data_IF_421346255234
#
_entry.id   IF_421346255234
#
_cell.length_a   1.000
_cell.length_b   1.000
_cell.length_c   1.000
_cell.angle_alpha   90.00
_cell.angle_beta   90.00
_cell.angle_gamma   90.00
#
_symmetry.space_group_name_H-M   'P 1'
#
loop_
_entity.id
_entity.type
_entity.pdbx_description
1 polymer ?
#
# COMPACT_ATOMS: atom_id res chain seq x y z
N UNK A 1 -8.18 2.93 25.44
CA UNK A 1 -8.95 1.45 25.90
C UNK A 1 -9.02 0.80 25.00
N UNK A 2 -9.60 0.48 23.82
CA UNK A 2 -9.65 -0.65 22.78
C UNK A 2 -8.58 -1.76 23.14
N UNK A 3 -7.34 -0.84 22.73
CA UNK A 3 -5.95 -1.84 23.09
C UNK A 3 -5.83 -2.06 24.20
N UNK A 4 -6.34 -1.57 25.22
CA UNK A 4 -6.19 -2.31 26.53
C UNK A 4 -6.94 -3.21 27.03
N UNK A 5 -8.55 -3.38 26.66
CA UNK A 5 -9.07 -4.72 26.71
C UNK A 5 -8.78 -5.84 25.77
N UNK A 6 -8.29 -5.41 24.27
CA UNK A 6 -7.87 -6.09 23.50
C UNK A 6 -6.80 -7.05 24.25
N UNK A 7 -6.20 -5.99 25.00
CA UNK A 7 -4.65 -6.98 25.30
C UNK A 7 -3.57 -7.33 23.95
N UNK A 8 -3.71 -7.24 22.83
CA UNK A 8 -2.63 -7.47 21.66
C UNK A 8 -1.82 -7.50 21.86
N UNK A 9 -0.83 -8.68 21.28
CA UNK A 9 0.59 -9.00 21.45
C UNK A 9 1.29 -8.41 20.26
N UNK A 10 0.44 -8.13 19.11
CA UNK A 10 0.83 -7.64 17.85
C UNK A 10 0.12 -7.04 17.37
N UNK A 11 0.01 -5.26 16.92
CA UNK A 11 -0.66 -4.28 16.11
C UNK A 11 -0.04 -4.24 15.23
N UNK A 12 -0.94 -4.16 14.09
CA UNK A 12 -1.07 -3.82 12.57
C UNK A 12 -1.37 -2.37 12.50
N UNK A 13 -1.33 -1.07 12.17
CA UNK A 13 -1.40 -0.07 11.50
C UNK A 13 -1.87 0.26 10.49
N UNK A 14 -3.28 -0.06 9.97
CA UNK A 14 -3.59 0.36 8.26
C UNK A 14 -4.27 1.28 8.07
N UNK A 15 -4.68 1.68 9.27
CA UNK A 15 -5.59 3.19 9.15
C UNK A 15 -5.09 4.39 9.06
N UNK A 16 -5.38 4.89 7.52
CA UNK A 16 -4.73 6.31 7.28
C UNK A 16 -6.48 6.92 6.31
N UNK A 17 -5.86 8.12 5.99
CA UNK A 17 -6.72 8.71 4.63
C UNK A 17 -5.89 8.46 3.48
N UNK A 18 -6.12 7.84 2.60
CA UNK A 18 -5.49 7.42 1.50
C UNK A 18 -5.10 8.28 0.46
N UNK A 19 -6.07 9.07 -0.23
CA UNK A 19 -6.55 9.58 -1.52
C UNK A 19 -5.80 11.17 -1.64
N UNK A 20 -4.98 10.78 -2.58
CA UNK A 20 -3.77 12.21 -2.52
C UNK A 20 -4.86 13.64 -2.82
N UNK A 21 -5.80 13.29 -3.69
CA UNK A 21 -6.57 14.60 -4.57
C UNK A 21 -7.28 15.50 -2.76
N UNK A 22 -8.23 14.15 -2.16
CA UNK A 22 -8.62 14.57 -1.11
C UNK A 22 -7.92 14.96 -0.07
N UNK A 23 -6.46 15.03 -0.13
CA UNK A 23 -5.74 15.58 0.56
C UNK A 23 -5.29 17.17 0.25
N UNK A 24 -5.57 17.47 -0.94
CA UNK A 24 -5.57 18.57 -1.28
C UNK A 24 -6.70 19.51 -1.21
N UNK A 25 -7.97 18.79 -1.28
CA UNK A 25 -9.01 19.45 -0.45
C UNK A 25 -9.27 19.55 0.86
N UNK A 26 -8.66 18.36 1.64
CA UNK A 26 -8.60 18.11 3.59
C UNK A 26 -7.45 18.03 3.65
N UNK A 27 -6.56 19.29 3.95
CA UNK A 27 -5.02 18.90 4.25
C UNK A 27 -5.21 18.62 5.81
N UNK A 28 -5.93 19.61 6.41
CA UNK A 28 -5.58 19.63 8.33
C UNK A 28 -6.39 18.09 8.20
N UNK A 29 -7.56 17.67 8.10
CA UNK A 29 -8.08 16.42 8.37
C UNK A 29 -6.62 15.27 8.05
N UNK A 30 -6.42 15.94 6.80
CA UNK A 30 -5.06 14.27 6.38
C UNK A 30 -4.07 14.14 7.17
N UNK A 31 -3.48 15.28 7.73
CA UNK A 31 -2.43 15.46 8.82
C UNK A 31 -3.16 14.65 10.57
N UNK A 32 -4.44 15.35 10.41
CA UNK A 32 -4.76 14.71 11.52
C UNK A 32 -5.11 13.29 11.97
N UNK A 33 -6.03 12.55 10.83
CA UNK A 33 -5.86 11.22 10.47
C UNK A 33 -4.30 10.69 10.78
N UNK A 34 -3.65 10.69 9.65
CA UNK A 34 -2.18 10.22 9.01
C UNK A 34 -1.15 9.70 10.07
N UNK A 35 -0.83 11.54 10.84
CA UNK A 35 0.02 12.24 11.55
C UNK A 35 -0.38 11.74 12.87
N UNK A 36 -0.93 12.57 13.58
CA UNK A 36 -1.84 12.64 15.03
C UNK A 36 -2.17 10.92 15.06
N UNK A 37 -3.22 10.24 14.08
CA UNK A 37 -3.32 9.35 14.49
C UNK A 37 -2.32 8.13 14.66
N UNK A 38 -1.01 7.77 13.80
CA UNK A 38 0.17 7.23 13.91
C UNK A 38 0.99 7.69 15.68
N UNK A 39 0.61 8.93 15.89
CA UNK A 39 1.12 9.52 17.45
C UNK A 39 0.26 8.53 18.42
N UNK A 40 -1.17 9.07 18.22
CA UNK A 40 -2.07 8.60 19.45
C UNK A 40 -2.11 7.03 19.53
N UNK A 41 -2.14 6.20 18.32
CA UNK A 41 -1.54 4.65 18.37
C UNK A 41 -0.75 4.00 19.18
N UNK A 42 0.44 5.18 18.53
CA UNK A 42 2.00 4.43 19.54
C UNK A 42 2.16 5.04 20.62
N UNK A 43 1.43 5.65 21.11
CA UNK A 43 1.31 5.99 22.71
C UNK A 43 -0.18 5.16 23.47
N UNK A 44 -0.94 5.06 22.67
CA UNK A 44 -1.65 3.44 23.33
C UNK A 44 -0.92 2.75 23.14
N UNK A 45 -0.03 2.26 22.48
CA UNK A 45 1.00 1.18 22.31
C UNK A 45 2.33 1.35 23.04
N UNK A 46 2.81 2.38 24.03
CA UNK A 46 3.07 2.52 25.01
C UNK A 46 2.68 2.09 26.35
N UNK A 47 1.69 2.50 26.32
CA UNK A 47 1.00 2.01 27.55
C UNK A 47 0.45 0.97 27.52
N UNK A 48 0.52 0.25 27.28
CA UNK A 48 -0.47 -0.89 26.91
C UNK A 48 0.89 -2.45 26.69
N UNK A 49 1.81 -3.08 28.36
CA UNK A 49 2.09 -4.05 28.50
C UNK A 49 2.57 -5.17 27.76
N UNK A 50 1.04 -5.71 27.34
CA UNK A 50 1.27 -7.20 26.12
C UNK A 50 1.72 -6.78 24.77
N UNK A 51 1.35 -5.52 23.93
CA UNK A 51 2.35 -5.49 23.07
C UNK A 51 3.70 -5.48 23.14
N UNK A 52 3.80 -6.06 22.08
CA UNK A 52 5.35 -7.34 21.59
C UNK A 52 6.12 -6.47 20.21
N UNK A 53 5.35 -6.84 19.22
CA UNK A 53 5.40 -5.72 17.96
C UNK A 53 4.21 -5.45 17.61
N UNK A 54 4.87 -3.92 16.63
CA UNK A 54 3.86 -3.02 16.08
C UNK A 54 4.60 -3.03 14.35
N UNK A 55 3.59 -3.22 13.17
CA UNK A 55 3.89 -2.51 12.20
C UNK A 55 3.24 -1.85 11.47
N UNK A 56 3.95 -0.38 11.03
CA UNK A 56 2.68 1.01 10.79
C UNK A 56 2.96 0.89 9.39
N UNK A 57 1.85 0.97 8.80
CA UNK A 57 1.71 1.03 6.88
C UNK A 57 1.79 2.29 6.51
N UNK A 58 2.64 2.14 5.53
CA UNK A 58 3.06 3.77 5.10
C UNK A 58 2.16 3.56 3.56
N UNK A 59 3.42 4.28 3.18
CA UNK A 59 3.34 4.68 1.45
C UNK A 59 4.76 4.74 0.73
N UNK A 60 4.99 4.05 -0.92
CA UNK A 60 5.64 4.64 -1.47
C UNK A 60 5.92 5.97 -1.42
N UNK A 61 5.23 6.86 -1.86
CA UNK A 61 4.64 8.47 -1.66
C UNK A 61 5.55 8.91 -0.35
N UNK A 62 6.19 8.35 0.93
CA UNK A 62 6.88 8.74 1.55
C UNK A 62 8.03 9.35 1.36
N UNK A 63 8.85 8.97 0.50
CA UNK A 63 10.23 9.33 -0.65
C UNK A 63 9.65 10.88 -0.88
N UNK A 64 11.08 11.71 -0.61
CA UNK A 64 11.64 12.84 -1.69
C UNK A 64 11.48 11.92 -3.28
N UNK A 65 10.31 12.49 -3.74
CA UNK A 65 10.57 12.00 -5.49
C UNK A 65 11.64 12.86 -6.66
N UNK A 66 12.23 12.18 -6.84
CA UNK A 66 13.54 13.27 -7.93
C UNK A 66 13.21 12.94 -9.27
N UNK A 67 12.04 12.15 -9.31
CA UNK A 67 11.50 11.88 -10.75
C UNK A 67 12.82 11.02 -11.94
N UNK A 68 13.27 10.08 -10.90
CA UNK A 68 14.54 9.45 -11.57
C UNK A 68 14.12 8.21 -11.69
N UNK A 69 15.04 7.59 -12.73
CA UNK A 69 15.26 5.95 -13.01
C UNK A 69 14.78 4.71 -11.97
N UNK A 70 15.65 5.32 -11.27
CA UNK A 70 16.43 4.11 -10.37
C UNK A 70 15.08 4.02 -9.28
N UNK A 71 14.45 2.65 -8.53
CA UNK A 71 13.85 2.69 -7.15
C UNK A 71 14.11 2.89 -5.85
N UNK A 72 13.48 3.86 -5.28
CA UNK A 72 13.62 3.94 -4.13
C UNK A 72 13.99 2.57 -2.98
N UNK A 73 15.04 3.36 -2.35
CA UNK A 73 15.54 2.03 -1.34
C UNK A 73 15.00 2.81 -0.11
N UNK A 74 14.85 2.27 1.23
CA UNK A 74 14.57 2.71 2.77
C UNK A 74 15.31 3.77 3.22
N UNK A 75 16.70 3.74 2.89
CA UNK A 75 17.53 4.52 3.52
C UNK A 75 17.02 6.02 2.74
N UNK A 76 16.70 5.88 1.94
CA UNK A 76 16.16 7.19 0.49
C UNK A 76 16.22 8.27 1.61
N UNK A 77 15.90 9.61 1.20
CA UNK A 77 15.08 10.63 1.95
C UNK A 77 13.88 10.89 2.13
N UNK A 78 13.14 11.07 2.75
CA UNK A 78 12.13 10.89 3.73
C UNK A 78 11.35 12.88 2.93
N UNK A 79 10.60 12.92 2.31
CA UNK A 79 9.42 14.00 1.35
C UNK A 79 7.82 13.88 1.45
N UNK A 80 7.45 14.12 0.27
CA UNK A 80 6.48 14.24 -0.22
C UNK A 80 5.89 15.78 -0.50
N UNK A 81 5.42 15.86 -1.98
CA UNK A 81 4.94 17.18 -2.27
C UNK A 81 3.62 17.14 -2.14
N UNK A 82 2.63 17.09 -1.94
CA UNK A 82 1.23 16.86 -1.94
C UNK A 82 0.96 16.45 -0.18
N UNK A 83 -0.09 16.86 0.57
CA UNK A 83 0.04 16.43 1.81
C UNK A 83 -0.70 14.98 2.33
N UNK A 84 -1.16 14.64 1.18
CA UNK A 84 -0.60 12.85 1.71
C UNK A 84 0.33 12.29 1.66
N UNK A 85 1.16 12.60 0.89
CA UNK A 85 2.75 12.12 0.88
C UNK A 85 3.82 12.41 2.08
N UNK A 86 3.44 13.74 2.34
CA UNK A 86 4.25 14.44 3.32
C UNK A 86 3.34 13.86 4.94
N UNK A 87 1.94 13.45 5.00
CA UNK A 87 2.01 13.19 6.29
C UNK A 87 2.37 11.63 6.32
N UNK A 88 2.75 10.70 5.31
CA UNK A 88 2.90 9.68 5.30
C UNK A 88 4.74 9.75 5.59
N UNK A 89 5.27 10.59 4.95
CA UNK A 89 6.65 10.71 5.58
C UNK A 89 6.95 11.22 7.29
N UNK A 90 5.88 11.96 7.56
CA UNK A 90 5.48 12.46 9.05
C UNK A 90 5.60 11.35 10.01
N UNK A 91 4.58 10.14 9.26
CA UNK A 91 4.40 8.82 9.84
C UNK A 91 5.32 8.11 10.30
N UNK A 92 6.18 8.09 9.47
CA UNK A 92 7.62 7.56 9.04
C UNK A 92 8.72 7.87 10.23
N UNK A 93 8.37 9.33 10.21
CA UNK A 93 9.59 10.07 10.83
C UNK A 93 9.43 10.07 12.56
N UNK A 94 7.73 9.89 12.87
CA UNK A 94 7.17 9.62 14.22
C UNK A 94 7.24 8.29 14.76
N UNK A 95 7.27 7.23 13.72
CA UNK A 95 7.36 5.78 13.72
C UNK A 95 9.09 5.94 14.44
N UNK A 96 9.94 6.13 13.60
CA UNK A 96 11.31 5.81 13.92
C UNK A 96 11.41 6.94 15.04
N UNK A 97 11.01 7.89 15.73
CA UNK A 97 11.09 8.44 16.89
C UNK A 97 10.49 8.22 17.88
N UNK A 98 9.79 7.08 17.88
CA UNK A 98 9.14 6.25 19.18
C UNK A 98 9.78 5.11 19.10
N UNK A 99 10.20 4.23 18.14
CA UNK A 99 10.97 3.60 18.36
C UNK A 99 11.98 3.30 19.11
N UNK A 100 12.81 4.65 18.62
CA UNK A 100 14.34 5.06 19.42
C UNK A 100 13.96 5.53 20.96
N UNK A 101 13.12 6.07 20.86
CA UNK A 101 12.90 6.88 22.44
C UNK A 101 12.38 6.31 23.73
N UNK A 102 11.46 5.06 22.97
CA UNK A 102 10.61 4.90 24.33
C UNK A 102 10.50 3.39 24.07
N UNK A 103 10.33 2.87 22.38
CA UNK A 103 9.85 1.55 22.65
C UNK A 103 10.31 0.17 22.13
N UNK A 104 11.76 0.32 22.02
CA UNK A 104 12.60 -0.64 21.94
C UNK A 104 13.54 -0.64 23.36
N UNK A 105 13.88 0.33 24.36
CA UNK A 105 13.63 0.00 25.85
C UNK A 105 13.14 -0.31 26.24
N UNK A 106 11.30 -0.44 26.23
CA UNK A 106 9.84 -0.98 26.79
C UNK A 106 10.09 -2.67 26.03
N UNK A 107 11.15 -3.27 25.34
CA UNK A 107 11.00 -4.62 24.81
C UNK A 107 9.98 -4.56 23.39
N UNK A 108 9.26 -3.43 23.18
CA UNK A 108 8.55 -3.52 21.57
C UNK A 108 9.29 -3.11 20.43
N UNK A 109 8.87 -3.48 19.69
CA UNK A 109 9.71 -3.68 18.59
C UNK A 109 8.76 -3.47 17.32
N UNK A 110 9.48 -2.55 16.41
CA UNK A 110 8.37 -1.54 15.41
C UNK A 110 9.21 -1.36 14.49
N UNK A 111 8.50 -1.97 13.43
CA UNK A 111 8.61 -1.60 11.94
C UNK A 111 7.45 -0.53 11.33
N UNK A 112 8.17 0.06 9.83
CA UNK A 112 7.29 0.49 8.95
C UNK A 112 7.40 -0.28 7.93
N UNK A 113 6.29 -0.19 6.79
CA UNK A 113 6.12 -1.21 5.78
C UNK A 113 5.45 -0.59 5.14
N UNK A 114 6.23 0.30 3.71
CA UNK A 114 5.96 0.94 2.55
C UNK A 114 5.54 -0.07 1.35
N UNK A 115 4.61 0.39 0.84
CA UNK A 115 4.02 -0.25 -0.64
C UNK A 115 3.97 1.02 -1.65
N UNK A 116 3.57 0.03 -2.99
CA UNK A 116 2.94 1.19 -3.91
C UNK A 116 1.52 1.00 -4.40
N UNK A 117 1.16 1.06 -5.77
CA UNK A 117 -0.09 1.03 -6.06
C UNK A 117 -0.50 -0.68 -5.88
N UNK A 118 -1.50 -0.71 -4.63
CA UNK A 118 -1.99 -2.28 -4.36
C UNK A 118 -3.30 -2.06 -5.11
N UNK A 119 -3.53 -2.98 -5.79
CA UNK A 119 -4.98 -3.68 -6.80
C UNK A 119 -4.95 -4.86 -6.15
N UNK A 120 -6.59 -5.10 -6.42
CA UNK A 120 -7.51 -6.02 -5.75
C UNK A 120 -9.00 -5.92 -5.64
N UNK A 121 -9.42 -6.85 -5.75
CA UNK A 121 -11.03 -7.05 -5.28
C UNK A 121 -11.56 -5.93 -3.96
N UNK A 122 -12.82 -5.87 -4.17
CA UNK A 122 -13.48 -4.59 -2.72
C UNK A 122 -12.97 -3.78 -2.60
N UNK A 123 -11.83 -2.75 -3.38
CA UNK A 123 -11.74 -1.17 -3.77
C UNK A 123 -13.17 -0.88 -4.16
N UNK A 124 -13.55 0.12 -3.81
CA UNK A 124 -14.42 1.22 -4.09
C UNK A 124 -14.39 2.70 -4.31
N UNK A 125 -12.99 3.19 -3.57
CA UNK A 125 -12.62 4.08 -3.25
C UNK A 125 -12.70 5.22 -4.71
N UNK A 126 -12.84 6.26 -4.71
CA UNK A 126 -12.94 7.09 -5.92
C UNK A 126 -11.32 7.82 -6.38
N UNK A 127 -11.40 8.27 -7.57
CA UNK A 127 -10.00 8.47 -7.53
C UNK A 127 -8.75 7.79 -7.62
N UNK A 128 -9.42 6.58 -7.85
CA UNK A 128 -8.18 5.26 -7.75
C UNK A 128 -8.47 4.65 -9.00
N UNK A 129 -7.48 4.62 -10.29
CA UNK A 129 -7.27 3.86 -11.14
C UNK A 129 -8.72 2.48 -11.42
N UNK A 130 -8.07 1.88 -10.77
CA UNK A 130 -8.80 0.58 -11.05
C UNK A 130 -10.44 0.24 -10.62
N UNK A 131 -10.94 0.95 -9.74
CA UNK A 131 -12.13 1.47 -9.06
C UNK A 131 -13.05 2.17 -9.73
N UNK A 132 -12.15 3.19 -10.42
CA UNK A 132 -12.99 3.97 -11.52
C UNK A 132 -12.99 3.15 -13.00
N UNK A 133 -12.03 2.58 -13.40
CA UNK A 133 -12.06 1.98 -14.33
C UNK A 133 -13.66 1.06 -14.15
N UNK A 134 -13.43 0.26 -12.90
CA UNK A 134 -15.11 -1.05 -12.80
C UNK A 134 -16.18 -0.39 -12.89
N UNK A 135 -15.87 1.04 -12.19
CA UNK A 135 -17.11 2.16 -12.95
C UNK A 135 -17.76 2.59 -13.54
N UNK A 136 -16.78 2.69 -14.46
CA UNK A 136 -16.92 3.42 -15.80
C UNK A 136 -17.75 2.00 -17.09
N UNK A 137 -16.90 0.82 -16.72
CA UNK A 137 -17.50 -0.30 -17.16
C UNK A 137 -18.86 -0.60 -16.89
N UNK A 138 -18.92 -0.53 -15.75
CA UNK A 138 -20.22 -1.07 -15.32
C UNK A 138 -21.74 -0.34 -15.76
N UNK A 139 -21.05 1.45 -15.64
CA UNK A 139 -21.99 1.94 -16.40
C UNK A 139 -22.19 2.42 -17.79
N UNK A 140 -21.53 1.59 -18.01
CA UNK A 140 -21.21 2.03 -20.00
C UNK A 140 -20.58 2.85 -20.45
N UNK A 141 -19.68 3.94 -19.53
CA UNK A 141 -19.06 5.03 -19.64
C UNK A 141 -17.64 5.06 -20.10
N UNK A 142 -17.25 6.14 -20.87
CA UNK A 142 -16.15 6.18 -20.93
C UNK A 142 -15.21 6.61 -19.73
N UNK A 143 -13.88 5.85 -19.54
CA UNK A 143 -13.33 6.10 -18.02
C UNK A 143 -12.38 7.30 -18.78
N UNK A 144 -12.03 8.13 -17.82
CA UNK A 144 -11.31 9.55 -17.99
C UNK A 144 -10.13 9.30 -16.87
N UNK A 145 -8.85 9.67 -17.82
CA UNK A 145 -7.69 9.16 -16.99
C UNK A 145 -6.88 10.86 -17.11
N UNK A 146 -6.36 11.38 -16.12
CA UNK A 146 -5.05 12.30 -15.78
C UNK A 146 -4.07 12.54 -16.46
N UNK A 147 -3.47 11.13 -15.84
CA UNK A 147 -2.13 11.13 -15.99
C UNK A 147 -1.69 9.63 -17.18
N UNK A 148 -1.55 9.63 -17.72
CA UNK A 148 -1.44 8.43 -19.06
C UNK A 148 -0.12 7.80 -18.89
N UNK A 149 0.95 8.75 -18.81
CA UNK A 149 2.37 8.13 -18.62
C UNK A 149 2.78 8.17 -17.32
N UNK A 150 2.07 8.53 -16.37
CA UNK A 150 2.87 8.63 -15.01
C UNK A 150 2.54 6.64 -14.80
N UNK A 151 4.15 6.40 -14.41
CA UNK A 151 4.22 4.92 -13.69
C UNK A 151 4.64 4.85 -12.52
N UNK A 152 3.89 3.88 -11.91
CA UNK A 152 3.65 2.89 -11.06
C UNK A 152 4.32 2.16 -10.43
N UNK A 153 4.49 0.97 -9.32
CA UNK A 153 4.98 0.26 -8.61
C UNK A 153 3.50 -1.04 -8.66
N UNK A 154 2.64 -1.94 -9.45
CA UNK A 154 2.15 -1.79 -9.49
C UNK A 154 1.83 -3.64 -8.88
N UNK A 155 1.27 -4.10 -7.76
CA UNK A 155 1.04 -4.92 -7.01
C UNK A 155 0.24 -5.57 -6.69
N UNK A 156 -0.38 -6.76 -6.37
CA UNK A 156 -1.75 -7.40 -6.22
C UNK A 156 -1.81 -7.14 -4.82
N UNK A 157 -2.93 -7.02 -4.25
CA UNK A 157 -2.94 -6.55 -2.39
C UNK A 157 -2.56 -8.00 -1.62
N UNK A 158 -2.70 -9.29 -2.11
CA UNK A 158 -1.94 -10.19 -1.53
C UNK A 158 -0.56 -9.97 -1.13
N UNK A 159 0.44 -9.35 -1.96
CA UNK A 159 1.67 -9.50 -1.99
C UNK A 159 1.95 -9.27 -0.58
N UNK A 160 2.09 -7.29 -0.56
CA UNK A 160 2.28 -6.62 0.57
C UNK A 160 1.70 -7.40 1.50
N UNK A 161 0.32 -7.60 2.17
CA UNK A 161 -0.11 -8.31 3.26
C UNK A 161 0.42 -9.37 3.65
N UNK A 162 1.00 -10.11 2.60
CA UNK A 162 2.01 -11.51 2.92
C UNK A 162 3.21 -10.84 3.71
N UNK A 163 3.69 -10.13 2.92
CA UNK A 163 4.94 -9.01 3.56
C UNK A 163 4.78 -8.58 4.94
N UNK A 164 3.71 -7.92 5.00
CA UNK A 164 3.37 -7.42 6.32
C UNK A 164 3.38 -8.59 7.73
N UNK A 165 2.40 -9.64 7.00
CA UNK A 165 2.59 -11.00 8.11
C UNK A 165 3.64 -11.12 8.43
N UNK A 166 4.60 -11.57 7.78
CA UNK A 166 5.94 -12.20 7.85
C UNK A 166 6.66 -11.09 8.45
N UNK A 167 6.91 -10.17 8.30
CA UNK A 167 7.85 -9.06 9.15
C UNK A 167 7.11 -9.08 10.59
N UNK A 168 5.34 -8.73 10.72
CA UNK A 168 4.82 -8.77 12.04
C UNK A 168 5.40 -10.38 12.70
N UNK A 169 5.57 -10.95 12.14
CA UNK A 169 5.82 -12.32 12.83
C UNK A 169 8.11 -12.57 13.40
N UNK A 170 8.92 -12.17 12.40
CA UNK A 170 9.83 -11.62 12.84
C UNK A 170 10.07 -10.38 13.36
N UNK A 171 9.73 -9.47 13.37
CA UNK A 171 9.37 -8.75 14.75
C UNK A 171 8.84 -9.15 16.01
N UNK A 172 8.06 -10.24 15.85
CA UNK A 172 7.30 -10.77 17.41
C UNK A 172 8.82 -11.94 18.10
N UNK A 173 9.20 -12.59 16.58
CA UNK A 173 10.38 -13.71 16.85
C UNK A 173 11.72 -13.24 17.10
N UNK A 174 12.06 -12.53 15.96
CA UNK A 174 13.63 -12.44 16.11
C UNK A 174 14.09 -10.98 16.33
N UNK A 175 13.08 -9.80 17.01
CA UNK A 175 12.98 -8.51 17.33
C UNK A 175 13.26 -7.40 16.84
N UNK A 176 14.81 -7.02 17.32
CA UNK A 176 15.68 -5.26 17.23
C UNK A 176 15.87 -5.69 15.76
N UNK A 177 16.28 -7.21 15.11
CA UNK A 177 17.03 -7.22 13.94
C UNK A 177 15.85 -6.77 12.53
N UNK A 178 14.89 -6.50 12.91
CA UNK A 178 13.44 -6.69 11.94
C UNK A 178 13.28 -5.42 12.33
N UNK A 179 13.17 -3.99 13.52
CA UNK A 179 12.44 -2.89 13.82
C UNK A 179 12.90 -1.87 12.48
N UNK A 180 13.18 -1.67 11.76
CA UNK A 180 13.22 -0.58 10.78
C UNK A 180 12.58 -0.37 9.50
N UNK A 181 12.47 0.11 8.56
CA UNK A 181 11.69 0.52 7.60
C UNK A 181 12.13 -0.58 6.18
N UNK A 182 10.71 -0.95 5.74
CA UNK A 182 10.78 -2.13 4.84
C UNK A 182 10.06 -1.86 3.69
N UNK A 183 10.34 -1.54 1.99
CA UNK A 183 9.81 -1.60 1.04
C UNK A 183 9.16 -2.73 0.54
N UNK A 184 8.02 -3.10 0.52
CA UNK A 184 7.13 -4.09 -0.74
C UNK A 184 7.02 -3.14 -2.01
N UNK A 185 7.58 -3.67 -3.00
CA UNK A 185 7.11 -3.55 -4.31
C UNK A 185 7.51 -4.59 -5.50
N UNK A 186 6.45 -4.58 -6.40
CA UNK A 186 6.50 -5.79 -7.14
C UNK A 186 7.81 -5.14 -8.39
N UNK A 187 8.23 -6.79 -9.04
CA UNK A 187 9.23 -6.50 -9.89
C UNK A 187 9.12 -5.44 -10.55
N UNK A 188 10.38 -4.93 -11.21
CA UNK A 188 10.73 -3.87 -12.17
C UNK A 188 9.95 -4.41 -12.92
N UNK A 189 9.92 -4.93 -14.19
CA UNK A 189 8.79 -5.51 -14.97
C UNK A 189 7.41 -5.07 -14.57
N UNK A 190 6.69 -5.37 -13.74
CA UNK A 190 5.71 -4.63 -12.97
C UNK A 190 5.51 -3.16 -13.17
N UNK A 191 6.36 -2.30 -13.23
CA UNK A 191 6.32 -0.90 -12.72
C UNK A 191 6.03 -0.45 -14.21
N UNK A 192 4.38 -0.11 -14.28
CA UNK A 192 3.99 0.11 -15.53
C UNK A 192 3.43 1.42 -15.37
N UNK A 193 3.33 2.49 -16.69
CA UNK A 193 2.51 3.04 -17.13
C UNK A 193 0.79 2.90 -17.07
N UNK A 194 0.09 4.09 -16.37
CA UNK A 194 -1.17 4.05 -16.54
C UNK A 194 -1.71 3.54 -17.83
N UNK A 195 -1.27 4.55 -18.80
CA UNK A 195 -1.58 3.86 -20.56
C UNK A 195 -1.83 2.45 -20.33
N UNK A 196 -0.76 1.85 -20.18
CA UNK A 196 -0.42 0.45 -20.21
C UNK A 196 -1.46 -0.29 -19.27
N UNK A 197 -1.74 0.08 -18.37
CA UNK A 197 -2.72 -0.53 -17.31
C UNK A 197 -4.45 -0.45 -18.11
N UNK A 198 -4.68 0.59 -18.06
CA UNK A 198 -5.35 0.94 -19.09
C UNK A 198 -6.05 -0.13 -20.59
N UNK A 199 -5.13 0.16 -21.43
CA UNK A 199 -5.06 -0.69 -22.47
C UNK A 199 -5.52 -2.25 -22.28
N UNK A 200 -4.73 -2.80 -21.69
CA UNK A 200 -4.76 -4.04 -20.94
C UNK A 200 -5.92 -4.69 -20.63
N UNK A 201 -6.43 -3.36 -19.74
CA UNK A 201 -7.99 -3.84 -19.05
C UNK A 201 -9.25 -3.87 -20.33
N UNK A 202 -8.80 -2.34 -21.21
CA UNK A 202 -9.71 -2.74 -22.30
C UNK A 202 -9.90 -3.51 -23.33
N UNK A 203 -8.44 -4.56 -23.20
CA UNK A 203 -8.08 -5.66 -24.25
C UNK A 203 -8.98 -6.68 -23.65
N UNK A 204 -9.17 -6.77 -22.49
CA UNK A 204 -9.29 -8.11 -21.50
C UNK A 204 -11.23 -7.55 -21.65
N UNK A 205 -11.87 -6.75 -21.72
CA UNK A 205 -13.41 -5.71 -21.46
C UNK A 205 -13.66 -5.04 -22.77
N UNK A 206 -13.88 -5.73 -24.50
CA UNK A 206 -14.01 -4.87 -25.67
C UNK A 206 -15.34 -3.95 -25.19
N UNK A 207 -16.27 -3.56 -24.41
CA UNK A 207 -16.80 -2.67 -23.92
C UNK A 207 -16.19 -1.47 -23.30
N UNK A 208 -15.01 -1.96 -22.52
CA UNK A 208 -14.41 -0.40 -22.16
C UNK A 208 -13.76 0.27 -23.71
N UNK A 209 -14.16 1.69 -22.64
CA UNK A 209 -13.47 2.92 -23.76
C UNK A 209 -12.66 3.60 -22.74
N UNK A 210 -11.64 4.29 -23.14
CA UNK A 210 -11.50 5.65 -22.26
C UNK A 210 -10.70 6.66 -23.27
N UNK A 211 -10.18 7.63 -22.15
CA UNK A 211 -9.93 9.16 -22.81
C UNK A 211 -8.72 9.76 -21.78
N UNK A 212 -8.17 10.77 -22.64
CA UNK A 212 -7.22 11.66 -21.18
C UNK A 212 -8.72 12.88 -20.87
N UNK A 213 -8.03 13.13 -19.74
CA UNK A 213 -8.71 14.54 -19.55
C UNK A 213 -7.90 15.74 -20.12
N UNK A 214 -8.31 17.05 -20.49
CA UNK A 214 -7.85 17.71 -21.10
C UNK A 214 -7.66 18.84 -20.01
N UNK A 215 -8.26 18.90 -18.87
CA UNK A 215 -8.44 19.99 -17.41
C UNK A 215 -6.82 19.84 -16.99
N UNK A 216 -6.06 20.77 -16.63
CA UNK A 216 -5.25 21.01 -15.72
C UNK A 216 -5.12 20.09 -14.95
N UNK A 217 -4.69 19.41 -13.95
CA UNK A 217 -4.61 18.15 -12.86
C UNK A 217 -3.96 19.50 -11.83
N UNK A 218 -3.83 18.84 -10.52
CA UNK A 218 -2.87 18.77 -9.37
C UNK A 218 -1.54 17.83 -9.66
N UNK A 219 -0.35 18.03 -9.18
CA UNK A 219 0.79 17.44 -9.36
C UNK A 219 0.52 15.93 -8.86
N UNK A 220 0.74 14.99 -9.26
CA UNK A 220 1.27 13.95 -9.05
C UNK A 220 2.57 13.34 -9.72
N UNK A 221 3.04 12.77 -8.52
CA UNK A 221 4.70 11.84 -9.12
C UNK A 221 4.11 11.55 -10.88
N UNK A 222 5.43 11.77 -11.82
CA UNK A 222 5.45 10.89 -12.60
C UNK A 222 5.89 9.86 -12.89
N UNK A 223 7.20 9.50 -11.88
CA UNK A 223 7.54 8.37 -11.65
C UNK A 223 7.84 7.95 -10.60
N UNK A 224 7.70 6.75 -9.87
CA UNK A 224 7.71 6.24 -8.71
C UNK A 224 7.93 4.35 -8.69
N UNK A 225 8.93 4.25 -8.57
CA UNK A 225 9.56 2.59 -8.16
C UNK A 225 10.18 2.29 -7.06
N UNK A 226 9.88 1.20 -6.29
CA UNK A 226 10.30 0.55 -5.35
C UNK A 226 11.41 -0.12 -5.51
N UNK A 227 12.17 -0.13 -4.46
CA UNK A 227 13.76 -1.11 -4.78
C UNK A 227 12.83 -2.04 -3.51
N UNK A 228 12.66 -3.46 -3.49
CA UNK A 228 12.58 -4.83 -2.59
C UNK A 228 13.68 -5.15 -2.39
N UNK A 229 14.28 -5.33 -2.71
CA UNK A 229 15.76 -6.25 -2.45
C UNK A 229 15.90 -6.30 -1.16
N UNK A 230 15.82 -5.47 -0.20
CA UNK A 230 16.42 -5.68 1.37
C UNK A 230 15.05 -7.09 1.94
N UNK A 231 14.18 -6.54 1.39
CA UNK A 231 12.63 -7.51 1.91
C UNK A 231 12.85 -9.17 1.02
N UNK A 232 13.21 -9.19 0.26
CA UNK A 232 13.92 -10.12 -0.68
C UNK A 232 14.82 -10.89 -0.14
N UNK A 233 16.10 -10.29 0.28
CA UNK A 233 17.18 -10.64 0.91
C UNK A 233 17.10 -11.33 2.43
N UNK A 234 16.23 -10.37 3.16
CA UNK A 234 16.16 -10.56 4.59
C UNK A 234 15.22 -11.58 4.70
N UNK A 235 13.89 -11.36 4.50
CA UNK A 235 12.44 -11.60 4.88
C UNK A 235 11.95 -13.20 4.07
N UNK A 236 12.54 -13.03 3.32
CA UNK A 236 12.68 -14.31 1.79
C UNK A 236 11.18 -13.78 1.03
N UNK A 237 11.22 -12.70 1.19
CA UNK A 237 9.77 -12.10 0.36
C UNK A 237 10.24 -12.08 -0.93
N UNK A 238 8.99 -12.83 -2.03
CA UNK A 238 9.27 -12.23 -3.37
C UNK A 238 7.91 -11.94 -3.79
N UNK A 239 7.64 -11.28 -4.61
CA UNK A 239 6.07 -11.25 -5.38
C UNK A 239 5.45 -12.38 -6.18
N UNK A 240 4.53 -12.85 -6.12
CA UNK A 240 4.00 -14.50 -6.62
C UNK A 240 3.37 -14.14 -8.28
N UNK A 241 2.76 -12.76 -8.07
CA UNK A 241 1.87 -12.83 -8.73
C UNK A 241 2.37 -11.27 -9.79
N UNK A 242 2.79 -11.71 -11.17
CA UNK A 242 3.31 -10.77 -11.97
C UNK A 242 1.68 -9.25 -12.29
N UNK A 243 1.71 -8.54 -12.44
CA UNK A 243 1.14 -7.18 -12.97
C UNK A 243 -0.24 -7.83 -13.44
N UNK A 244 -0.53 -8.74 -14.61
CA UNK A 244 -1.08 -9.27 -15.98
C UNK A 244 -2.10 -9.67 -14.82
N UNK A 245 -1.63 -11.12 -13.89
CA UNK A 245 -2.11 -11.65 -13.11
C UNK A 245 -2.97 -10.92 -12.16
N UNK A 246 -2.49 -10.07 -11.54
CA UNK A 246 -3.09 -9.10 -10.15
C UNK A 246 -4.02 -8.84 -11.58
N UNK A 247 -4.37 -8.11 -12.31
CA UNK A 247 -5.13 -7.49 -13.26
C UNK A 247 -6.58 -8.27 -13.55
N UNK A 248 -6.36 -9.75 -13.99
CA UNK A 248 -7.00 -10.75 -14.23
C UNK A 248 -7.51 -10.96 -13.25
N UNK A 249 -6.98 -11.60 -11.98
CA UNK A 249 -7.83 -11.76 -10.69
C UNK A 249 -8.31 -10.55 -10.02
N UNK A 250 -8.73 -9.52 -10.00
CA UNK A 250 -8.94 -8.07 -9.60
C UNK A 250 -10.51 -7.92 -10.65
N UNK A 251 -10.30 -8.43 -12.02
CA UNK A 251 -11.66 -8.46 -12.80
C UNK A 251 -12.22 -9.82 -12.31
N UNK A 252 -11.58 -10.96 -12.39
CA UNK A 252 -12.42 -12.19 -12.00
C UNK A 252 -13.45 -11.37 -11.08
N UNK A 253 -12.34 -10.79 -9.80
CA UNK A 253 -13.12 -10.41 -8.61
C UNK A 253 -14.59 -10.13 -8.68
N UNK A 254 -13.84 -8.91 -9.39
CA UNK A 254 -15.39 -8.18 -9.43
C UNK A 254 -16.50 -8.52 -10.00
N UNK A 255 -16.42 -9.70 -11.63
CA UNK A 255 -17.27 -10.25 -12.24
C UNK A 255 -18.28 -11.37 -10.91
N UNK A 256 -17.19 -11.83 -9.78
CA UNK A 256 -17.85 -12.24 -9.29
C UNK A 256 -18.75 -11.87 -8.26
N UNK A 257 -18.44 -10.82 -7.90
CA UNK A 257 -19.28 -10.18 -7.02
C UNK A 257 -20.50 -9.30 -7.85
N UNK A 258 -20.39 -8.98 -9.31
CA UNK A 258 -21.63 -8.77 -9.76
C UNK A 258 -22.49 -10.08 -9.77
N UNK A 259 -22.21 -10.77 -10.26
CA UNK A 259 -22.91 -12.54 -10.35
C UNK A 259 -23.38 -13.04 -8.65
N UNK A 260 -23.30 -12.26 -7.72
CA UNK A 260 -23.47 -12.31 -6.53
C UNK A 260 -23.30 -13.76 -5.88
N UNK A 261 -21.94 -13.85 -6.18
CA UNK A 261 -20.68 -15.12 -6.01
C UNK A 261 -20.64 -14.86 -3.86
N UNK A 262 -20.31 -15.41 -3.12
CA UNK A 262 -20.21 -15.42 -2.13
C UNK A 262 -18.75 -15.22 -2.18
N UNK A 263 -18.24 -13.78 -1.89
CA UNK A 263 -16.36 -13.25 -1.78
C UNK A 263 -16.18 -13.66 -0.94
N UNK A 264 -16.12 -14.16 -0.03
CA UNK A 264 -14.90 -15.37 1.10
C UNK A 264 -14.29 -16.56 0.31
N UNK A 265 -15.29 -17.37 -0.62
CA UNK A 265 -14.95 -18.40 -1.39
C UNK A 265 -13.91 -17.66 -2.56
N UNK A 266 -13.96 -16.38 -3.00
CA UNK A 266 -13.81 -16.00 -4.54
C UNK A 266 -12.41 -15.53 -4.21
N UNK A 267 -12.02 -14.48 -2.90
CA UNK A 267 -11.05 -14.13 -2.32
C UNK A 267 -9.51 -14.38 -1.85
N UNK A 268 -10.00 -16.11 -2.03
CA UNK A 268 -9.19 -16.91 -1.74
C UNK A 268 -9.05 -17.75 -2.93
N UNK A 269 -7.16 -17.47 -3.87
CA UNK A 269 -7.11 -18.30 -4.61
C UNK A 269 -6.64 -19.77 -4.16
N UNK A 270 -7.14 -20.19 -4.75
CA UNK A 270 -7.38 -21.99 -4.65
C UNK A 270 -6.17 -22.25 -3.33
N UNK A 271 -6.09 -23.36 -2.42
CA UNK A 271 -4.95 -23.54 -1.61
C UNK A 271 -3.72 -24.33 -1.60
N UNK A 272 -3.68 -24.28 -3.28
CA UNK A 272 -1.78 -23.86 -3.74
C UNK A 272 -1.06 -23.23 -3.59
N UNK A 273 -1.82 -21.67 -3.39
CA UNK A 273 -0.84 -20.75 -2.60
C UNK A 273 -0.38 -20.45 -1.18
N UNK A 274 -0.62 -21.69 -0.50
CA UNK A 274 -0.63 -21.35 0.82
C UNK A 274 0.55 -22.73 0.89
N UNK A 275 1.33 -23.35 0.46
CA UNK A 275 2.22 -24.31 0.12
C UNK A 275 3.29 -23.16 0.67
N UNK A 276 3.99 -23.84 2.21
CA UNK A 276 5.09 -23.14 2.03
C UNK A 276 6.32 -23.47 1.55
N UNK A 277 6.85 -22.53 0.81
CA UNK A 277 8.53 -22.45 0.28
C UNK A 277 9.02 -22.92 1.06
N UNK A 278 9.56 -24.51 1.15
CA UNK A 278 10.69 -25.36 1.93
C UNK A 278 12.05 -24.88 1.48
#
# INVERSE_FOLDING_TARGET
>A
QAMREARPDVVLHLAAQPLVRYSYAEPVETYAVNVMGTVNLLEAVRQTPSVKAVLNVTTDKCYENREWVWPYRENEAMGGFDPYSSSKACSEIVTAAYRNSFLDSAGVKIASARAGNVIGGGDWATDRLIPDFLRALDAGQLLIIRSPFATRPWQYVLEPLFGYLSLAERLFTDGSTFAEAWNFGPDEADSQPVKWIVEYLCSKQPDAAWQCDALPQVHEANILKLDSSKAKARLGWIPRWNLQMALGMTLDWHQSWKRGAEMASVSLPAKSLLSPVI
#
